data_IF_248316138130
#
_entry.id   IF_248316138130
#
_cell.length_a   1.000
_cell.length_b   1.000
_cell.length_c   1.000
_cell.angle_alpha   90.00
_cell.angle_beta   90.00
_cell.angle_gamma   90.00
#
_symmetry.space_group_name_H-M   'P 1'
#
loop_
_entity.id
_entity.type
_entity.pdbx_description
1 polymer ?
#
# COMPACT_ATOMS: atom_id res chain seq x y z
N UNK A 1 -28.96 -7.46 -57.45
CA UNK A 1 -29.06 -5.58 -56.82
C UNK A 1 -28.70 -6.04 -55.33
N UNK A 2 -27.66 -6.95 -54.82
CA UNK A 2 -27.87 -7.73 -53.28
C UNK A 2 -26.87 -8.28 -53.25
N UNK A 3 -25.44 -7.38 -53.03
CA UNK A 3 -24.17 -7.88 -52.88
C UNK A 3 -23.14 -7.20 -52.16
N UNK A 4 -23.59 -6.03 -51.70
CA UNK A 4 -22.31 -4.84 -51.61
C UNK A 4 -22.55 -4.34 -50.30
N UNK A 5 -23.38 -5.00 -49.86
CA UNK A 5 -23.43 -4.31 -48.03
C UNK A 5 -23.08 -5.16 -47.01
N UNK A 6 -22.46 -6.41 -47.71
CA UNK A 6 -21.76 -7.11 -46.02
C UNK A 6 -20.19 -6.92 -46.11
N UNK A 7 -19.65 -6.47 -47.18
CA UNK A 7 -17.78 -6.34 -47.29
C UNK A 7 -17.73 -4.89 -46.19
N UNK A 8 -18.81 -3.78 -46.11
CA UNK A 8 -18.05 -3.09 -45.17
C UNK A 8 -18.15 -3.20 -43.34
N UNK A 9 -18.84 -4.55 -43.14
CA UNK A 9 -18.47 -5.19 -41.27
C UNK A 9 -17.48 -6.11 -41.36
N UNK A 10 -16.76 -6.47 -42.07
CA UNK A 10 -15.91 -7.44 -42.23
C UNK A 10 -14.56 -6.71 -41.91
N UNK A 11 -14.25 -5.56 -42.28
CA UNK A 11 -13.06 -4.46 -42.50
C UNK A 11 -12.76 -3.97 -41.42
N UNK A 12 -13.94 -3.55 -40.51
CA UNK A 12 -13.79 -2.92 -39.25
C UNK A 12 -13.22 -3.48 -37.93
N UNK A 13 -12.85 -5.14 -38.17
CA UNK A 13 -12.61 -5.91 -37.08
C UNK A 13 -10.86 -6.02 -37.11
N UNK A 14 -10.34 -5.66 -38.07
CA UNK A 14 -8.79 -5.69 -38.72
C UNK A 14 -8.13 -4.58 -38.60
N UNK A 15 -8.44 -3.87 -37.71
CA UNK A 15 -7.61 -2.57 -37.18
C UNK A 15 -7.44 -2.88 -36.00
N UNK A 16 -6.44 -4.39 -35.52
CA UNK A 16 -5.94 -4.42 -34.66
C UNK A 16 -4.86 -3.09 -33.96
N UNK A 17 -5.13 -2.18 -33.63
CA UNK A 17 -4.52 -1.37 -32.48
C UNK A 17 -3.90 -2.51 -31.28
N UNK A 18 -2.80 -3.54 -32.15
CA UNK A 18 -2.03 -3.84 -30.60
C UNK A 18 -1.45 -3.01 -29.76
N UNK A 19 -2.94 -3.11 -28.55
CA UNK A 19 -2.52 -2.23 -27.27
C UNK A 19 -1.11 -3.30 -27.06
N UNK A 20 0.16 -2.83 -27.57
CA UNK A 20 1.51 -2.96 -27.11
C UNK A 20 1.42 -3.06 -25.60
N UNK A 21 1.30 -4.61 -25.00
CA UNK A 21 1.54 -4.66 -23.59
C UNK A 21 2.67 -3.76 -23.48
N UNK A 22 2.99 -2.79 -22.61
CA UNK A 22 4.52 -2.19 -22.23
C UNK A 22 5.06 -3.23 -21.52
N UNK A 23 5.98 -4.27 -22.60
CA UNK A 23 7.18 -4.77 -22.21
C UNK A 23 7.72 -3.58 -21.49
N UNK A 24 8.47 -4.09 -20.27
CA UNK A 24 10.02 -3.68 -19.75
C UNK A 24 10.83 -3.37 -21.16
N UNK A 25 11.46 -2.10 -20.79
CA UNK A 25 12.25 -2.16 -22.43
C UNK A 25 13.46 -0.82 -21.81
N UNK A 26 15.02 -2.01 -21.66
CA UNK A 26 16.00 -1.04 -22.31
C UNK A 26 16.13 -0.32 -23.81
N UNK A 27 16.09 1.06 -23.95
CA UNK A 27 16.27 1.72 -25.30
C UNK A 27 17.45 2.43 -25.09
N UNK A 28 18.73 2.01 -25.64
CA UNK A 28 19.82 2.97 -25.33
C UNK A 28 19.63 3.38 -27.44
N UNK A 29 19.31 4.76 -27.65
CA UNK A 29 19.65 5.40 -29.01
C UNK A 29 20.90 6.29 -28.99
N UNK A 30 21.28 6.49 -29.92
CA UNK A 30 22.30 7.79 -30.41
C UNK A 30 23.59 7.00 -30.78
N UNK A 31 25.04 7.92 -31.07
CA UNK A 31 26.21 7.33 -30.95
C UNK A 31 26.76 6.48 -29.99
N UNK A 32 26.49 6.93 -28.91
CA UNK A 32 26.96 6.16 -27.60
C UNK A 32 26.24 4.79 -27.39
N UNK A 33 25.48 4.44 -28.11
CA UNK A 33 25.16 2.90 -27.89
C UNK A 33 25.56 2.01 -29.05
N UNK A 34 26.17 2.71 -30.22
CA UNK A 34 26.66 2.11 -31.47
C UNK A 34 28.07 1.44 -31.08
N UNK A 35 28.73 2.39 -29.84
CA UNK A 35 30.13 2.11 -29.55
C UNK A 35 29.90 0.84 -28.09
N UNK A 36 28.48 0.48 -28.02
CA UNK A 36 28.50 -0.26 -26.82
C UNK A 36 28.78 -1.55 -27.48
N UNK A 37 29.27 -2.69 -27.28
CA UNK A 37 29.24 -4.27 -27.85
C UNK A 37 27.82 -4.68 -27.56
N UNK A 38 27.83 -5.29 -29.32
CA UNK A 38 26.40 -6.37 -29.17
C UNK A 38 26.22 -7.06 -28.32
N UNK A 39 26.95 -7.58 -27.57
CA UNK A 39 26.35 -8.67 -26.23
C UNK A 39 26.16 -7.39 -25.05
N UNK A 40 26.05 -6.19 -24.44
CA UNK A 40 26.10 -5.61 -23.96
C UNK A 40 24.39 -4.69 -24.28
N UNK A 41 24.28 -4.51 -25.42
CA UNK A 41 23.28 -3.97 -25.98
C UNK A 41 21.61 -5.41 -25.77
N UNK A 42 22.10 -6.54 -26.13
CA UNK A 42 21.20 -7.82 -26.30
C UNK A 42 20.78 -7.94 -24.73
N UNK A 43 22.36 -7.75 -23.84
CA UNK A 43 21.90 -8.12 -21.80
C UNK A 43 20.85 -7.02 -21.51
N UNK A 44 21.37 -5.68 -22.51
CA UNK A 44 20.13 -4.74 -21.13
C UNK A 44 18.99 -4.98 -21.23
N UNK A 45 18.95 -5.35 -22.99
CA UNK A 45 17.54 -4.98 -23.50
C UNK A 45 16.58 -6.61 -22.77
N UNK A 46 17.62 -7.75 -22.38
CA UNK A 46 17.08 -9.01 -21.47
C UNK A 46 17.26 -8.65 -20.50
N UNK A 47 18.09 -8.06 -19.60
CA UNK A 47 17.55 -7.68 -17.82
C UNK A 47 16.95 -6.61 -17.66
N UNK A 48 16.07 -5.96 -18.41
CA UNK A 48 14.63 -5.43 -18.15
C UNK A 48 13.64 -6.47 -17.95
N UNK A 49 13.62 -7.60 -18.22
CA UNK A 49 12.46 -8.26 -18.23
C UNK A 49 12.97 -9.27 -17.03
N UNK A 50 14.32 -9.43 -16.33
CA UNK A 50 14.48 -10.13 -15.28
C UNK A 50 14.40 -9.04 -14.04
N UNK A 51 14.57 -7.62 -14.29
CA UNK A 51 14.50 -6.75 -13.29
C UNK A 51 12.70 -6.95 -13.13
N UNK A 52 12.36 -6.62 -14.23
CA UNK A 52 10.31 -6.98 -13.67
C UNK A 52 10.07 -8.04 -13.21
N UNK A 53 10.33 -9.15 -13.29
CA UNK A 53 9.67 -10.26 -13.02
C UNK A 53 10.63 -11.18 -11.56
N UNK A 54 12.07 -10.22 -11.50
CA UNK A 54 12.67 -10.70 -10.05
C UNK A 54 12.92 -9.54 -9.19
N UNK A 55 12.85 -8.41 -9.25
CA UNK A 55 12.67 -7.26 -8.49
C UNK A 55 11.14 -6.56 -8.58
N UNK A 56 10.35 -6.19 -9.58
CA UNK A 56 9.72 -4.91 -9.83
C UNK A 56 8.45 -5.32 -8.80
N UNK A 57 8.34 -6.91 -9.87
CA UNK A 57 6.85 -7.69 -9.33
C UNK A 57 6.77 -7.66 -7.41
N UNK A 58 8.31 -8.51 -7.27
CA UNK A 58 8.34 -9.03 -5.72
C UNK A 58 8.24 -7.60 -4.56
N UNK A 59 8.96 -6.53 -5.02
CA UNK A 59 8.99 -5.24 -4.62
C UNK A 59 7.30 -4.87 -4.01
N UNK A 60 6.29 -5.03 -5.34
CA UNK A 60 5.01 -4.51 -5.35
C UNK A 60 4.00 -5.66 -4.99
N UNK A 61 4.94 -7.10 -4.96
CA UNK A 61 4.08 -7.91 -4.09
C UNK A 61 4.21 -7.56 -2.33
N UNK A 62 5.34 -7.33 -2.41
CA UNK A 62 5.77 -6.59 -0.63
C UNK A 62 4.88 -5.31 -0.19
N UNK A 63 4.89 -4.64 -1.29
CA UNK A 63 3.80 -3.28 -1.02
C UNK A 63 2.38 -3.53 -1.24
N UNK A 64 1.36 -4.33 -1.76
CA UNK A 64 0.34 -4.70 -1.59
C UNK A 64 -0.38 -5.98 -0.43
N UNK A 65 1.30 -6.54 0.02
CA UNK A 65 0.48 -7.05 1.36
C UNK A 65 0.77 -6.27 1.94
N UNK A 66 1.27 -5.10 2.34
CA UNK A 66 1.65 -4.00 3.32
C UNK A 66 0.50 -2.80 3.37
N UNK A 67 -0.37 -2.86 1.81
CA UNK A 67 -1.46 -2.30 2.04
C UNK A 67 -2.79 -3.11 2.31
N UNK A 68 -2.86 -4.74 2.09
CA UNK A 68 -3.78 -5.33 3.28
C UNK A 68 -3.91 -4.94 4.58
N UNK A 69 -2.82 -5.21 5.04
CA UNK A 69 -2.83 -5.21 6.53
C UNK A 69 -2.90 -4.14 7.39
N UNK A 70 -2.51 -2.95 6.22
CA UNK A 70 -3.27 -1.12 6.55
C UNK A 70 -4.50 -1.17 6.54
N UNK A 71 -4.95 -1.42 5.43
CA UNK A 71 -6.40 -1.62 4.97
C UNK A 71 -7.39 -2.25 6.27
N UNK A 72 -6.68 -3.54 6.73
CA UNK A 72 -7.53 -3.75 7.97
C UNK A 72 -7.27 -3.59 9.08
N UNK A 73 -5.92 -3.07 9.63
CA UNK A 73 -5.64 -1.78 10.91
C UNK A 73 -6.41 -0.39 10.96
N UNK A 74 -6.94 -0.07 9.41
CA UNK A 74 -7.46 0.92 9.58
C UNK A 74 -8.76 1.50 10.29
N UNK A 75 -9.60 0.53 10.76
CA UNK A 75 -10.62 0.63 11.47
C UNK A 75 -10.56 0.88 12.79
N UNK A 76 -9.32 0.62 13.04
CA UNK A 76 -9.23 1.07 14.62
C UNK A 76 -9.86 0.94 15.94
N UNK A 77 -10.49 -0.54 16.01
CA UNK A 77 -11.56 -0.80 16.61
C UNK A 77 -11.21 -0.98 18.25
N UNK A 78 -9.99 -1.28 19.12
CA UNK A 78 -9.56 -1.70 20.05
C UNK A 78 -10.78 -2.87 20.80
N UNK A 79 -10.71 -3.54 21.76
CA UNK A 79 -11.56 -4.74 22.05
C UNK A 79 -13.01 -4.50 22.93
N UNK A 80 -12.91 -2.97 23.50
CA UNK A 80 -14.33 -2.63 24.19
C UNK A 80 -15.49 -2.84 23.46
N UNK A 81 -16.10 -2.52 24.18
CA UNK A 81 -18.06 -2.07 23.87
C UNK A 81 -17.92 -0.68 23.65
N UNK A 82 -18.60 -0.01 22.77
CA UNK A 82 -18.87 1.32 22.46
C UNK A 82 -20.15 0.96 22.74
N UNK A 83 -20.32 2.38 23.71
CA UNK A 83 -21.58 2.65 24.99
C UNK A 83 -22.84 3.29 23.62
N UNK A 84 -22.19 4.12 23.23
CA UNK A 84 -23.49 5.23 22.55
C UNK A 84 -22.75 5.45 20.97
N UNK A 85 -22.12 6.40 21.18
CA UNK A 85 -20.85 6.54 19.57
C UNK A 85 -19.31 7.21 20.06
N UNK A 86 -18.76 6.71 19.05
CA UNK A 86 -17.53 7.67 19.05
C UNK A 86 -16.95 7.63 18.07
N UNK A 87 -16.24 9.27 17.50
CA UNK A 87 -15.46 9.48 16.40
C UNK A 87 -13.72 9.64 16.58
N UNK A 88 -13.24 9.44 15.87
CA UNK A 88 -11.88 9.39 15.79
C UNK A 88 -10.88 9.72 14.50
N UNK A 89 -9.80 9.91 15.10
CA UNK A 89 -8.56 10.17 13.68
C UNK A 89 -7.57 9.19 14.00
N UNK A 90 -7.19 8.48 12.74
CA UNK A 90 -5.86 7.41 13.36
C UNK A 90 -5.09 7.42 11.83
N UNK A 91 -3.87 7.23 12.13
CA UNK A 91 -2.92 6.83 11.12
C UNK A 91 -2.29 5.26 11.13
N UNK A 92 -2.57 4.57 10.16
CA UNK A 92 -1.99 3.23 9.87
C UNK A 92 -0.63 3.63 8.99
N UNK A 93 0.20 2.99 9.64
CA UNK A 93 1.56 2.34 8.98
C UNK A 93 1.38 1.12 8.60
N UNK A 94 2.06 0.09 7.64
CA UNK A 94 2.55 -0.82 7.84
C UNK A 94 3.88 -1.24 6.55
N UNK A 95 5.20 -2.64 7.13
CA UNK A 95 5.61 -2.31 6.19
C UNK A 95 6.56 -3.95 6.62
N UNK A 96 7.04 -4.31 5.64
CA UNK A 96 8.02 -5.24 5.76
C UNK A 96 8.94 -5.47 4.93
N UNK A 97 10.27 -5.58 5.29
CA UNK A 97 11.71 -5.70 5.49
C UNK A 97 11.65 -7.38 4.74
N UNK A 98 11.80 -7.59 3.53
CA UNK A 98 12.13 -9.04 2.84
C UNK A 98 13.68 -9.18 2.80
N UNK A 99 14.00 -10.07 2.52
CA UNK A 99 15.01 -10.57 1.70
C UNK A 99 15.86 -10.23 0.31
N UNK A 100 16.95 -9.21 0.78
CA UNK A 100 17.49 -8.57 -0.31
C UNK A 100 17.34 -9.51 -1.87
N UNK A 101 17.07 -9.04 -3.01
CA UNK A 101 16.59 -9.17 -3.84
C UNK A 101 18.27 -9.09 -4.56
N UNK A 102 18.33 -10.62 -5.05
CA UNK A 102 19.77 -10.70 -6.26
C UNK A 102 18.89 -11.04 -7.46
N UNK A 103 19.44 -10.07 -8.22
CA UNK A 103 18.94 -10.48 -9.40
C UNK A 103 20.01 -10.21 -10.38
N UNK A 104 20.46 -11.86 -10.94
CA UNK A 104 21.36 -12.55 -11.90
C UNK A 104 20.75 -12.51 -13.55
N UNK A 105 21.33 -12.22 -14.39
CA UNK A 105 21.49 -12.19 -15.75
C UNK A 105 22.62 -12.34 -16.07
N UNK A 106 22.92 -13.73 -16.83
CA UNK A 106 24.26 -13.71 -17.36
C UNK A 106 25.14 -13.27 -16.61
N UNK A 107 26.19 -12.37 -16.77
CA UNK A 107 26.97 -11.65 -16.27
C UNK A 107 26.91 -10.55 -15.35
N UNK A 108 25.74 -10.27 -15.33
CA UNK A 108 25.34 -9.34 -14.71
C UNK A 108 24.35 -9.86 -13.50
N UNK A 109 25.09 -8.99 -12.13
CA UNK A 109 24.90 -9.62 -10.77
C UNK A 109 24.15 -8.13 -10.03
N UNK A 110 23.13 -8.01 -10.04
CA UNK A 110 22.91 -7.01 -9.41
C UNK A 110 22.16 -7.38 -7.79
N UNK A 111 23.02 -7.68 -7.00
CA UNK A 111 22.84 -8.58 -5.33
C UNK A 111 22.65 -7.15 -4.90
N UNK A 112 21.68 -7.64 -3.45
CA UNK A 112 21.54 -6.36 -1.97
C UNK A 112 20.34 -5.68 -2.69
N UNK A 113 19.68 -5.45 -3.96
CA UNK A 113 18.41 -5.12 -4.02
C UNK A 113 17.27 -4.86 -3.11
N UNK A 114 16.79 -4.12 -2.21
CA UNK A 114 16.02 -3.72 -0.78
C UNK A 114 14.73 -4.19 -1.37
N UNK A 115 14.44 -5.05 -1.00
CA UNK A 115 13.07 -5.76 -1.00
C UNK A 115 12.23 -4.88 0.45
N UNK A 116 11.62 -3.75 -0.25
CA UNK A 116 10.65 -2.87 1.41
C UNK A 116 9.73 -2.53 0.77
N UNK A 117 8.72 -3.17 1.61
CA UNK A 117 7.24 -3.10 1.19
C UNK A 117 6.74 -2.08 2.17
N UNK A 118 6.11 -0.04 1.82
CA UNK A 118 5.78 0.37 2.98
C UNK A 118 4.20 0.81 2.78
N UNK A 119 3.02 1.16 3.16
CA UNK A 119 2.28 1.67 3.22
C UNK A 119 1.42 2.31 4.15
N UNK A 120 1.01 3.98 4.25
CA UNK A 120 0.35 4.76 5.10
C UNK A 120 -0.76 4.94 4.52
N UNK A 121 -2.16 5.27 5.93
CA UNK A 121 -3.30 5.16 5.39
C UNK A 121 -4.04 5.78 6.97
N UNK A 122 -4.50 6.99 6.36
CA UNK A 122 -5.02 8.06 7.55
C UNK A 122 -5.92 7.63 7.51
N UNK A 123 -6.84 7.99 8.47
CA UNK A 123 -8.32 6.99 8.51
C UNK A 123 -9.09 8.03 9.66
N UNK A 124 -10.06 8.70 9.21
CA UNK A 124 -11.37 9.13 10.21
C UNK A 124 -11.96 7.82 10.41
N UNK A 125 -12.36 7.73 12.05
CA UNK A 125 -13.22 6.65 12.18
C UNK A 125 -14.43 6.83 13.09
N UNK A 126 -16.12 6.19 12.91
CA UNK A 126 -17.09 6.36 13.72
C UNK A 126 -17.26 4.83 14.13
N UNK A 127 -17.77 4.68 15.31
CA UNK A 127 -17.94 3.64 15.59
C UNK A 127 -19.63 4.15 16.54
N UNK A 128 -20.22 2.93 16.60
CA UNK A 128 -21.66 3.29 17.34
C UNK A 128 -22.11 1.96 17.99
N UNK A 129 -22.98 1.95 18.82
CA UNK A 129 -24.05 0.63 19.46
C UNK A 129 -24.98 0.35 18.66
N UNK A 130 -25.61 -0.62 18.37
CA UNK A 130 -26.76 -0.81 17.77
C UNK A 130 -28.04 -0.75 18.40
N UNK A 131 -28.10 -1.34 19.89
CA UNK A 131 -28.78 -1.09 21.03
C UNK A 131 -29.15 0.38 21.12
N UNK A 132 -28.33 1.23 20.69
CA UNK A 132 -28.33 2.42 21.63
C UNK A 132 -29.13 3.20 20.29
N UNK A 133 -28.44 3.44 18.71
CA UNK A 133 -29.08 3.90 17.73
C UNK A 133 -30.54 3.14 17.44
N UNK A 134 -31.15 2.04 17.91
CA UNK A 134 -32.98 1.47 17.65
C UNK A 134 -33.00 1.34 18.71
N UNK A 135 -32.89 2.69 19.80
CA UNK A 135 -33.51 3.18 21.00
C UNK A 135 -33.87 2.04 22.39
N UNK A 136 -32.99 1.43 22.29
CA UNK A 136 -32.55 -0.21 23.16
C UNK A 136 -32.18 0.15 24.76
N UNK A 137 -31.64 1.56 24.88
CA UNK A 137 -30.90 2.08 25.51
C UNK A 137 -28.90 2.10 24.86
N UNK A 138 -28.37 2.51 25.90
CA UNK A 138 -26.82 2.71 25.92
C UNK A 138 -26.49 1.23 25.99
N UNK A 139 -24.98 0.71 26.04
CA UNK A 139 -24.38 -0.75 25.95
C UNK A 139 -24.20 -0.83 28.06
N UNK A 140 -24.16 0.02 28.45
CA UNK A 140 -24.17 0.37 30.07
C UNK A 140 -25.67 -0.14 30.76
N UNK A 141 -26.35 -0.67 29.70
CA UNK A 141 -28.16 -0.74 30.45
C UNK A 141 -27.93 -1.63 31.55
N UNK A 142 -29.23 -1.63 32.32
CA UNK A 142 -29.17 -2.92 33.38
C UNK A 142 -29.34 -4.35 32.73
N UNK A 143 -28.86 -5.29 33.23
CA UNK A 143 -29.53 -6.60 32.02
C UNK A 143 -30.02 -7.02 31.91
N UNK A 144 -31.23 -6.89 32.99
CA UNK A 144 -32.68 -7.12 33.58
C UNK A 144 -33.64 -6.42 31.97
N UNK A 145 -32.98 -5.34 31.39
CA UNK A 145 -33.40 -4.74 30.35
C UNK A 145 -32.54 -4.58 29.05
N UNK A 146 -31.37 -5.21 29.26
CA UNK A 146 -30.54 -5.26 28.48
C UNK A 146 -30.90 -6.35 26.77
N UNK A 147 -31.63 -5.20 25.67
CA UNK A 147 -32.00 -6.00 24.26
C UNK A 147 -30.23 -6.55 23.93
N UNK A 148 -30.65 -7.74 23.05
CA UNK A 148 -29.67 -8.40 22.82
C UNK A 148 -28.55 -7.86 21.64
N UNK A 149 -29.21 -6.32 21.12
CA UNK A 149 -28.82 -5.83 19.89
C UNK A 149 -27.47 -4.72 20.63
N UNK A 150 -27.23 -4.43 22.46
CA UNK A 150 -26.30 -4.02 22.92
C UNK A 150 -25.09 -4.67 22.07
N UNK A 151 -25.11 -6.05 22.09
CA UNK A 151 -23.85 -6.64 21.83
C UNK A 151 -22.97 -6.26 20.72
N UNK A 152 -23.69 -5.71 19.81
CA UNK A 152 -23.65 -5.38 18.19
C UNK A 152 -22.77 -4.14 17.96
N UNK A 153 -21.94 -3.68 18.00
CA UNK A 153 -21.11 -2.04 17.36
C UNK A 153 -20.62 -2.52 15.74
N UNK A 154 -21.07 -0.97 15.50
CA UNK A 154 -21.03 -0.86 14.05
C UNK A 154 -19.79 -0.11 14.05
N UNK A 155 -18.26 -0.08 13.02
CA UNK A 155 -17.34 0.70 13.04
C UNK A 155 -17.43 1.06 11.92
N UNK A 156 -17.13 1.99 11.31
CA UNK A 156 -17.13 2.89 9.79
C UNK A 156 -16.03 3.52 10.18
N UNK A 157 -15.19 3.72 8.87
CA UNK A 157 -14.10 4.22 8.67
C UNK A 157 -14.15 5.06 7.16
N UNK A 158 -13.47 5.50 7.17
CA UNK A 158 -13.55 6.52 5.63
C UNK A 158 -12.20 7.75 5.86
N UNK A 159 -11.45 8.14 4.49
CA UNK A 159 -10.64 8.66 3.99
C UNK A 159 -10.73 9.21 2.49
N UNK A 160 -10.41 10.84 1.96
CA UNK A 160 -9.89 10.44 0.24
C UNK A 160 -9.37 11.82 0.55
N UNK A 161 -8.54 11.76 -0.07
CA UNK A 161 -7.36 12.85 -0.21
C UNK A 161 -6.72 12.71 -1.93
N UNK A 162 -6.91 13.83 -2.44
CA UNK A 162 -6.18 14.02 -4.06
C UNK A 162 -4.93 14.86 -3.55
N UNK A 163 -3.82 14.33 -3.97
CA UNK A 163 -2.18 15.38 -4.19
C UNK A 163 -2.17 16.09 -5.51
N UNK A 164 -2.98 16.22 -6.10
CA UNK A 164 -3.04 16.67 -7.81
C UNK A 164 -3.64 18.26 -7.32
N UNK A 165 -4.63 18.53 -6.11
CA UNK A 165 -4.94 19.84 -6.27
C UNK A 165 -4.69 20.28 -4.34
N UNK A 166 -3.90 21.52 -4.93
CA UNK A 166 -4.01 22.03 -3.52
C UNK A 166 -2.36 22.11 -2.59
N UNK A 167 -2.66 23.03 -1.45
CA UNK A 167 -1.37 23.11 -0.81
C UNK A 167 -0.72 22.33 -0.48
N UNK A 168 -0.55 20.93 -1.39
CA UNK A 168 0.43 19.77 -0.61
C UNK A 168 1.56 19.85 -1.79
N UNK A 169 0.50 19.65 -2.67
CA UNK A 169 1.80 20.33 -4.18
C UNK A 169 2.31 21.81 -4.64
N UNK A 170 1.97 22.56 -3.91
CA UNK A 170 2.18 24.07 -3.48
C UNK A 170 3.68 24.07 -2.40
N UNK A 171 3.59 23.49 -1.32
CA UNK A 171 4.83 23.57 -0.15
C UNK A 171 5.94 22.29 -0.25
N UNK A 172 5.67 21.20 -1.38
CA UNK A 172 6.55 20.05 -2.06
C UNK A 172 7.37 21.02 -3.45
N UNK A 173 6.14 21.71 -4.31
CA UNK A 173 6.88 22.67 -5.70
C UNK A 173 8.27 23.63 -4.31
N UNK A 174 7.75 24.38 -3.18
CA UNK A 174 8.51 24.92 -2.34
C UNK A 174 9.80 24.61 -2.05
N UNK A 175 9.97 23.11 -1.84
CA UNK A 175 10.86 22.70 -1.09
C UNK A 175 11.87 22.08 -1.90
N UNK A 176 11.20 21.15 -3.06
CA UNK A 176 11.48 20.75 -4.19
C UNK A 176 11.27 21.20 -5.45
N UNK A 177 11.78 22.26 -6.01
CA UNK A 177 11.22 22.76 -7.45
C UNK A 177 10.91 21.28 -8.59
N UNK A 178 11.86 20.63 -8.67
CA UNK A 178 11.91 19.59 -9.68
C UNK A 178 11.47 17.82 -9.38
N UNK A 179 10.38 17.94 -8.33
CA UNK A 179 9.54 16.91 -7.26
C UNK A 179 7.92 17.65 -7.83
N UNK A 180 7.23 16.72 -8.54
CA UNK A 180 5.94 16.89 -8.79
C UNK A 180 5.43 15.65 -7.93
N UNK A 181 4.64 15.84 -6.93
CA UNK A 181 3.56 14.70 -6.61
C UNK A 181 1.95 14.47 -7.02
N UNK A 182 1.64 13.25 -7.62
CA UNK A 182 0.22 13.68 -7.94
C UNK A 182 -0.71 12.23 -7.70
N UNK A 183 -2.30 12.31 -7.44
CA UNK A 183 -2.34 10.92 -7.62
C UNK A 183 -3.28 11.26 -6.59
N UNK A 184 -4.15 10.35 -5.84
CA UNK A 184 -4.83 10.10 -4.54
C UNK A 184 -5.05 8.79 -3.64
N UNK A 185 -5.65 8.90 -2.82
CA UNK A 185 -5.69 7.66 -1.51
C UNK A 185 -7.29 7.99 -1.52
N UNK A 186 -7.92 7.02 -1.36
CA UNK A 186 -8.91 6.63 -0.58
C UNK A 186 -9.43 5.58 -0.23
N UNK A 187 -9.52 5.73 1.51
CA UNK A 187 -9.79 4.39 2.44
C UNK A 187 -11.04 4.48 2.71
N UNK A 188 -12.27 3.04 2.86
CA UNK A 188 -13.52 3.21 3.42
C UNK A 188 -13.63 1.96 4.01
N UNK A 189 -13.93 1.53 4.77
CA UNK A 189 -14.86 0.53 5.05
C UNK A 189 -15.53 0.28 6.52
N UNK A 190 -16.27 -0.75 6.79
CA UNK A 190 -17.24 -0.79 7.79
C UNK A 190 -16.87 -2.33 8.11
N UNK A 191 -17.72 -2.14 9.85
CA UNK A 191 -16.80 -3.77 10.23
C UNK A 191 -18.02 -3.81 11.71
N UNK A 192 -18.88 -5.00 11.58
CA UNK A 192 -19.62 -5.60 12.58
C UNK A 192 -19.09 -6.13 13.44
N UNK A 193 -19.54 -6.22 14.47
CA UNK A 193 -18.41 -6.42 15.91
C UNK A 193 -19.67 -7.20 16.79
N UNK A 194 -19.83 -8.64 17.21
CA UNK A 194 -20.68 -9.20 18.44
C UNK A 194 -19.61 -9.84 19.36
N UNK A 195 -20.39 -9.57 20.63
CA UNK A 195 -19.39 -9.58 21.82
C UNK A 195 -20.08 -10.52 22.45
N UNK A 196 -19.56 -11.57 21.66
CA UNK A 196 -20.53 -13.07 22.82
C UNK A 196 -20.63 -13.30 24.50
N UNK A 197 -19.27 -12.53 24.79
CA UNK A 197 -18.87 -12.37 26.74
C UNK A 197 -18.85 -10.93 26.88
N UNK A 198 -19.88 -10.34 27.14
CA UNK A 198 -19.36 -9.00 27.46
C UNK A 198 -18.66 -8.40 28.47
N UNK A 199 -18.57 -7.57 28.96
CA UNK A 199 -17.04 -7.20 29.82
C UNK A 199 -17.72 -7.50 31.24
N UNK A 200 -17.08 -8.38 32.14
CA UNK A 200 -17.24 -8.41 33.61
C UNK A 200 -15.98 -8.10 34.67
N UNK A 201 -16.46 -7.46 35.60
CA UNK A 201 -14.57 -6.61 36.11
C UNK A 201 -15.12 -7.08 37.89
N UNK A 202 -14.13 -6.44 38.41
CA UNK A 202 -14.35 -5.70 40.30
C UNK A 202 -15.08 -5.08 40.15
N UNK A 203 -16.00 -4.97 41.31
CA UNK A 203 -16.39 -3.51 41.45
C UNK A 203 -15.86 -2.17 42.01
N UNK A 204 -14.39 -2.31 42.19
CA UNK A 204 -13.43 -1.57 42.17
C UNK A 204 -13.02 -0.68 41.16
N UNK A 205 -13.64 -1.52 40.10
CA UNK A 205 -12.62 -0.81 38.75
C UNK A 205 -11.41 -1.20 38.63
N UNK A 206 -10.87 -2.08 39.07
CA UNK A 206 -9.03 -2.63 38.91
C UNK A 206 -9.07 -3.29 37.91
N UNK A 207 -9.95 -4.36 37.90
CA UNK A 207 -9.25 -5.52 36.86
C UNK A 207 -10.60 -5.56 35.96
N UNK A 208 -11.18 -5.55 34.80
CA UNK A 208 -11.69 -6.09 34.00
C UNK A 208 -11.80 -6.53 32.54
N UNK A 209 -12.15 -7.84 32.66
CA UNK A 209 -12.27 -8.59 31.68
C UNK A 209 -13.01 -7.77 30.28
N UNK A 210 -12.52 -7.93 28.93
CA UNK A 210 -13.23 -6.79 28.66
C UNK A 210 -14.30 -7.49 27.53
N UNK A 211 -14.51 -8.89 27.37
CA UNK A 211 -15.01 -10.05 26.83
C UNK A 211 -14.47 -10.90 25.94
N UNK A 212 -15.31 -11.57 25.19
CA UNK A 212 -14.62 -12.03 23.96
C UNK A 212 -15.23 -11.52 22.71
N UNK A 213 -15.34 -10.61 21.40
CA UNK A 213 -15.63 -10.48 20.39
C UNK A 213 -15.27 -10.81 19.34
N UNK A 214 -16.47 -11.34 18.24
CA UNK A 214 -15.62 -11.61 16.82
C UNK A 214 -16.61 -10.53 15.93
N UNK A 215 -15.21 -10.17 14.80
CA UNK A 215 -16.15 -9.59 14.17
C UNK A 215 -16.08 -9.60 12.24
N UNK A 216 -16.50 -9.02 11.99
CA UNK A 216 -16.58 -9.29 10.11
C UNK A 216 -16.66 -7.92 9.86
N UNK A 217 -16.14 -8.07 8.81
CA UNK A 217 -15.66 -6.22 8.24
C UNK A 217 -15.76 -6.27 6.08
N UNK A 218 -15.81 -5.29 5.98
CA UNK A 218 -15.39 -5.02 4.76
C UNK A 218 -14.68 -3.58 4.50
N UNK A 219 -13.21 -4.07 3.90
CA UNK A 219 -12.34 -2.45 3.62
C UNK A 219 -11.87 -2.18 2.38
N UNK A 220 -12.04 -1.20 1.76
CA UNK A 220 -11.65 -0.89 0.39
C UNK A 220 -10.35 0.35 0.49
N UNK A 221 -8.95 -0.30 -0.14
CA UNK A 221 -8.50 0.64 -0.05
C UNK A 221 -7.75 1.27 -1.54
N UNK A 222 -7.81 2.59 -1.86
CA UNK A 222 -7.43 2.68 -3.76
C UNK A 222 -6.18 3.79 -3.08
N UNK A 223 -4.95 3.83 -4.22
CA UNK A 223 -3.98 4.38 -3.75
C UNK A 223 -3.87 4.31 -5.30
N UNK A 224 -3.33 5.28 -5.78
CA UNK A 224 -2.80 6.53 -6.93
C UNK A 224 -1.94 6.82 -6.87
N UNK A 225 -0.88 6.88 -6.80
CA UNK A 225 0.34 7.78 -6.86
C UNK A 225 1.38 7.81 -8.40
N UNK A 226 1.50 9.43 -8.41
CA UNK A 226 2.16 9.41 -9.71
C UNK A 226 3.47 10.59 -9.44
N UNK A 227 4.48 10.25 -9.36
CA UNK A 227 5.48 10.56 -8.58
C UNK A 227 6.74 11.32 -10.06
N UNK A 228 6.64 12.57 -10.76
CA UNK A 228 7.33 12.89 -11.34
C UNK A 228 8.70 13.88 -10.85
N UNK A 229 9.92 13.28 -11.13
CA UNK A 229 11.12 13.59 -10.65
C UNK A 229 11.80 14.05 -11.74
N UNK A 230 12.39 15.37 -11.81
CA UNK A 230 13.55 15.84 -12.87
C UNK A 230 14.53 15.98 -12.34
N UNK A 231 15.70 15.16 -12.56
CA UNK A 231 16.78 15.06 -12.41
C UNK A 231 17.57 15.51 -13.25
N UNK A 232 18.50 16.88 -12.65
CA UNK A 232 19.66 17.34 -13.81
C UNK A 232 20.84 16.60 -12.89
N UNK A 233 21.14 16.18 -12.25
CA UNK A 233 21.99 15.41 -11.39
C UNK A 233 22.22 14.33 -12.38
N UNK A 234 23.10 14.05 -12.98
CA UNK A 234 24.12 13.27 -13.68
C UNK A 234 24.45 12.22 -12.65
N UNK A 235 23.87 10.91 -12.76
CA UNK A 235 24.32 9.48 -11.87
C UNK A 235 25.22 8.41 -12.64
N UNK A 236 26.39 8.47 -12.17
CA UNK A 236 27.23 7.72 -12.89
C UNK A 236 27.30 6.35 -13.39
N UNK A 237 27.33 5.55 -14.11
CA UNK A 237 27.32 4.31 -14.74
C UNK A 237 28.64 3.35 -14.70
N UNK A 238 28.92 2.51 -14.39
CA UNK A 238 30.18 1.71 -15.24
C UNK A 238 29.11 0.31 -15.73
N UNK A 239 29.67 0.71 -17.31
CA UNK A 239 29.62 -0.65 -17.96
C UNK A 239 30.83 -1.19 -18.67
N UNK A 240 30.90 -2.38 -17.41
CA UNK A 240 32.50 -2.78 -17.52
C UNK A 240 33.29 -2.74 -17.09
N UNK A 241 34.50 -3.44 -17.37
CA UNK A 241 35.93 -2.46 -16.47
C UNK A 241 35.98 -1.64 -17.94
N UNK A 242 35.81 -1.14 -19.07
CA UNK A 242 36.30 -0.34 -19.85
C UNK A 242 35.04 1.40 -20.03
N UNK A 243 34.27 1.43 -19.98
CA UNK A 243 33.55 2.41 -20.31
C UNK A 243 32.75 2.68 -18.72
N UNK A 244 32.44 4.25 -18.57
CA UNK A 244 32.37 4.75 -17.68
C UNK A 244 31.68 5.90 -18.29
N UNK A 245 29.66 6.17 -17.58
CA UNK A 245 29.23 7.16 -17.96
C UNK A 245 28.49 7.65 -17.16
N UNK A 246 27.71 8.95 -17.55
CA UNK A 246 26.94 9.94 -16.88
C UNK A 246 25.34 9.61 -18.11
N UNK A 247 24.05 9.24 -16.70
CA UNK A 247 22.82 9.21 -17.30
C UNK A 247 22.17 10.44 -16.20
N UNK A 248 21.98 11.30 -16.99
CA UNK A 248 20.76 12.26 -16.31
C UNK A 248 19.28 11.67 -17.12
N UNK A 249 18.31 12.59 -16.35
CA UNK A 249 16.88 12.38 -16.55
C UNK A 249 15.74 12.31 -16.20
N UNK A 250 14.68 12.30 -16.65
CA UNK A 250 13.46 12.42 -15.98
C UNK A 250 12.65 11.31 -15.58
N UNK A 251 12.89 10.54 -13.94
CA UNK A 251 11.79 9.49 -13.72
C UNK A 251 10.61 9.65 -13.20
N UNK A 252 9.44 8.89 -14.11
CA UNK A 252 8.30 8.52 -13.52
C UNK A 252 8.14 7.46 -13.20
N UNK A 253 7.32 7.64 -11.71
CA UNK A 253 6.75 6.30 -10.85
C UNK A 253 5.21 6.94 -11.01
N UNK A 254 4.67 5.81 -11.14
CA UNK A 254 3.14 6.15 -11.01
C UNK A 254 2.71 4.12 -10.10
N UNK A 255 2.07 4.44 -9.02
CA UNK A 255 1.87 3.70 -8.57
C UNK A 255 0.57 3.32 -8.05
N UNK A 256 0.02 2.35 -8.86
CA UNK A 256 -1.74 1.99 -8.52
C UNK A 256 -2.13 0.71 -8.10
N UNK A 257 -2.87 0.79 -6.73
CA UNK A 257 -3.55 -0.27 -5.92
C UNK A 257 -4.60 -0.22 -5.75
N UNK A 258 -5.48 -1.31 -5.89
CA UNK A 258 -6.78 -1.15 -5.25
C UNK A 258 -6.74 -2.50 -4.25
N UNK A 259 -7.10 -2.94 -3.23
CA UNK A 259 -7.42 -3.72 -2.50
C UNK A 259 -8.38 -3.59 -1.50
N UNK A 260 -9.23 -5.06 -1.64
CA UNK A 260 -10.70 -5.05 -0.92
C UNK A 260 -10.56 -5.82 0.10
N UNK A 261 -10.63 -5.63 1.11
CA UNK A 261 -10.07 -7.14 2.54
C UNK A 261 -11.44 -6.90 3.02
N UNK A 262 -12.11 -8.79 3.17
CA UNK A 262 -12.74 -9.43 3.98
C UNK A 262 -12.27 -9.87 5.20
N UNK A 263 -11.88 -9.09 6.30
CA UNK A 263 -11.27 -9.50 7.30
C UNK A 263 -12.39 -9.86 8.82
N UNK A 264 -12.43 -11.61 9.25
CA UNK A 264 -12.87 -11.65 10.41
C UNK A 264 -12.15 -12.24 11.20
N UNK A 265 -12.49 -11.64 12.48
CA UNK A 265 -11.24 -11.22 14.07
C UNK A 265 -11.87 -11.86 15.26
N UNK A 266 -11.72 -12.54 15.94
CA UNK A 266 -11.62 -12.86 17.00
C UNK A 266 -10.85 -11.96 18.55
N UNK A 267 -11.41 -10.99 18.88
CA UNK A 267 -10.45 -10.10 20.27
C UNK A 267 -11.17 -10.57 21.33
N UNK A 268 -9.95 -10.27 22.19
CA UNK A 268 -10.32 -10.11 23.80
C UNK A 268 -9.24 -9.05 24.31
N UNK A 269 -9.97 -8.58 25.90
CA UNK A 269 -8.75 -7.79 26.45
C UNK A 269 -9.03 -7.71 27.98
N UNK A 270 -8.26 -7.19 28.89
CA UNK A 270 -8.10 -6.69 29.75
C UNK A 270 -7.71 -5.60 30.62
N UNK A 271 -8.78 -5.15 31.15
CA UNK A 271 -8.61 -3.69 31.55
C UNK A 271 -8.53 -3.15 32.87
N UNK A 272 -7.08 -2.77 32.86
CA UNK A 272 -6.21 -2.93 34.47
C UNK A 272 -6.75 -1.04 34.50
N UNK A 273 -7.35 -0.96 35.79
CA UNK A 273 -7.88 0.65 36.46
C UNK A 273 -8.55 0.87 35.47
N UNK A 274 -9.08 1.79 35.54
CA UNK A 274 -10.50 2.40 34.98
C UNK A 274 -10.17 3.05 33.15
N UNK A 275 -8.63 2.99 33.59
CA UNK A 275 -8.52 3.65 32.28
C UNK A 275 -6.75 3.21 31.48
N UNK A 276 -6.73 2.20 31.62
CA UNK A 276 -5.83 1.39 30.37
C UNK A 276 -6.58 0.07 30.10
N UNK A 277 -6.42 -0.34 28.86
CA UNK A 277 -6.84 -1.72 28.51
C UNK A 277 -5.76 -2.11 27.61
N UNK A 278 -5.58 -3.54 27.47
CA UNK A 278 -4.58 -4.36 26.83
C UNK A 278 -5.44 -5.24 26.10
N UNK A 279 -5.02 -5.31 24.99
CA UNK A 279 -5.93 -6.53 23.90
C UNK A 279 -5.08 -7.04 22.88
N UNK A 280 -5.60 -8.05 22.90
CA UNK A 280 -5.61 -9.02 21.98
C UNK A 280 -6.31 -10.09 21.57
N UNK A 281 -5.80 -10.32 19.91
CA UNK A 281 -6.76 -11.23 18.85
C UNK A 281 -6.19 -11.86 17.75
N UNK A 282 -6.73 -12.59 17.11
CA UNK A 282 -6.56 -13.46 15.72
C UNK A 282 -7.59 -13.37 14.65
N UNK A 283 -7.17 -12.88 13.40
CA UNK A 283 -7.94 -12.76 12.18
C UNK A 283 -7.14 -13.48 11.34
N UNK A 284 -8.40 -13.80 10.28
CA UNK A 284 -8.00 -13.89 8.83
C UNK A 284 -8.98 -12.89 8.21
N UNK A 285 -8.07 -12.68 6.89
CA UNK A 285 -9.14 -11.96 5.69
C UNK A 285 -8.91 -12.64 4.61
N UNK A 286 -9.83 -12.39 3.41
CA UNK A 286 -10.05 -12.44 2.40
C UNK A 286 -9.91 -11.26 1.34
N UNK A 287 -9.01 -11.29 0.89
CA UNK A 287 -8.17 -10.11 0.11
C UNK A 287 -8.16 -10.27 -1.50
N UNK A 288 -8.80 -8.87 -2.51
CA UNK A 288 -8.86 -9.16 -3.77
C UNK A 288 -8.73 -7.84 -4.54
N UNK A 289 -8.31 -7.90 -5.42
CA UNK A 289 -7.86 -6.32 -6.02
C UNK A 289 -6.46 -6.62 -6.71
N UNK A 290 -5.84 -5.56 -7.21
CA UNK A 290 -4.61 -5.32 -8.44
C UNK A 290 -4.24 -4.33 -8.65
N UNK A 291 -2.71 -4.91 -8.31
CA UNK A 291 -1.45 -3.35 -8.40
C UNK A 291 -0.97 -3.52 -9.39
N UNK A 292 -0.23 -2.35 -9.92
CA UNK A 292 0.30 -1.95 -10.62
C UNK A 292 1.56 -1.14 -10.64
N UNK A 293 2.88 -1.22 -11.16
CA UNK A 293 3.66 -0.35 -10.85
C UNK A 293 4.46 -0.03 -12.74
N UNK A 294 4.46 1.34 -12.51
CA UNK A 294 4.73 1.83 -13.93
C UNK A 294 5.92 2.43 -13.54
N UNK A 295 7.53 2.01 -13.99
CA UNK A 295 8.94 3.19 -13.69
C UNK A 295 9.25 3.24 -14.56
N UNK A 296 10.01 4.29 -15.49
CA UNK A 296 9.97 4.92 -16.35
C UNK A 296 11.21 5.92 -16.24
N UNK A 297 12.90 6.16 -16.99
CA UNK A 297 13.64 7.06 -16.92
C UNK A 297 13.92 7.38 -18.11
N UNK A 298 14.05 8.20 -18.43
CA UNK A 298 14.80 8.84 -19.91
C UNK A 298 15.58 10.08 -20.17
N UNK A 299 16.38 10.02 -20.36
CA UNK A 299 17.61 10.94 -20.56
C UNK A 299 18.74 10.74 -21.21
N UNK A 300 19.63 12.18 -21.21
CA UNK A 300 20.81 11.79 -21.97
C UNK A 300 22.03 11.02 -21.29
N UNK A 301 22.69 10.18 -22.17
CA UNK A 301 23.68 9.14 -21.94
C UNK A 301 25.33 9.73 -22.04
N UNK A 302 25.76 10.05 -21.80
CA UNK A 302 27.42 10.21 -21.99
C UNK A 302 28.06 9.24 -21.38
N UNK A 303 29.28 8.39 -22.84
CA UNK A 303 29.80 7.50 -22.08
C UNK A 303 31.49 7.60 -22.39
N UNK A 304 32.18 7.12 -21.52
CA UNK A 304 33.36 7.56 -22.16
C UNK A 304 34.13 6.08 -22.39
N UNK A 305 34.70 5.70 -23.42
CA UNK A 305 35.53 4.57 -23.29
C UNK A 305 37.04 4.26 -23.53
N UNK A 306 37.54 3.96 -23.01
CA UNK A 306 39.08 4.02 -22.23
C UNK A 306 39.67 2.71 -23.21
N UNK A 307 40.10 2.74 -24.57
CA UNK A 307 41.25 1.32 -24.66
C UNK A 307 42.32 2.14 -25.03
N UNK A 308 42.93 1.29 -23.59
CA UNK A 308 44.87 2.00 -23.68
C UNK A 308 44.69 3.34 -23.46
N UNK A 309 45.29 3.81 -24.34
CA UNK A 309 45.71 5.59 -24.28
C UNK A 309 44.29 6.47 -24.90
N UNK A 310 43.85 5.46 -25.48
CA UNK A 310 42.65 6.37 -26.58
C UNK A 310 40.88 6.62 -25.84
N UNK A 311 40.25 7.44 -25.45
CA UNK A 311 39.70 8.07 -24.72
C UNK A 311 38.47 8.49 -25.65
N UNK A 312 37.51 7.58 -25.80
CA UNK A 312 36.56 8.06 -26.65
C UNK A 312 35.25 8.49 -26.28
N UNK A 313 34.53 9.77 -25.70
CA UNK A 313 33.44 10.42 -25.41
C UNK A 313 32.69 10.78 -26.05
N UNK A 314 31.53 9.94 -25.88
CA UNK A 314 30.12 10.22 -26.92
C UNK A 314 28.72 9.98 -26.32
N UNK A 315 27.80 10.51 -26.84
CA UNK A 315 26.50 11.25 -26.28
C UNK A 315 25.53 10.20 -27.18
N UNK A 316 24.38 9.87 -26.31
CA UNK A 316 22.98 9.13 -26.81
C UNK A 316 21.79 9.76 -25.69
N UNK A 317 20.97 8.79 -25.46
CA UNK A 317 19.79 8.95 -24.83
C UNK A 317 19.62 7.45 -24.14
N UNK A 318 19.32 7.03 -23.25
CA UNK A 318 19.02 5.90 -22.59
C UNK A 318 17.72 5.95 -21.56
N UNK A 319 17.00 5.21 -21.96
CA UNK A 319 15.13 4.91 -21.56
C UNK A 319 15.33 3.46 -21.56
N UNK A 320 14.48 3.82 -20.00
CA UNK A 320 14.36 2.34 -19.05
C UNK A 320 12.87 2.68 -18.71
N UNK A 321 12.21 1.61 -18.97
CA UNK A 321 11.18 1.50 -18.86
C UNK A 321 10.30 0.26 -17.92
N UNK A 322 10.12 0.04 -16.73
CA UNK A 322 9.94 -1.47 -16.27
C UNK A 322 8.46 -1.47 -15.54
N UNK A 323 7.51 -2.47 -15.63
CA UNK A 323 5.96 -2.02 -15.26
C UNK A 323 6.54 -3.78 -14.71
N UNK A 324 5.50 -3.95 -13.16
CA UNK A 324 5.19 -4.30 -12.81
C UNK A 324 3.85 -4.88 -12.07
N UNK A 325 3.13 -6.01 -12.07
CA UNK A 325 1.67 -7.03 -11.66
C UNK A 325 2.00 -7.08 -10.18
N UNK A 326 0.95 -7.10 -9.34
CA UNK A 326 0.83 -7.91 -8.27
C UNK A 326 -0.67 -8.11 -7.71
N UNK A 327 -0.88 -9.09 -7.15
CA UNK A 327 -2.21 -9.23 -6.89
C UNK A 327 -2.07 -9.46 -5.31
N UNK A 328 -3.09 -8.66 -4.47
CA UNK A 328 -3.20 -9.26 -2.96
C UNK A 328 -3.46 -10.76 -2.48
N UNK A 329 -2.73 -10.77 -1.75
CA UNK A 329 -2.66 -12.19 -1.31
C UNK A 329 -4.26 -12.82 -1.15
N UNK A 330 -4.57 -13.90 -1.63
CA UNK A 330 -6.27 -14.07 -1.32
C UNK A 330 -6.63 -14.64 0.03
N UNK A 331 -5.91 -14.96 0.66
CA UNK A 331 -5.80 -15.01 2.27
C UNK A 331 -5.17 -15.08 2.99
N UNK A 332 -5.07 -13.63 4.19
CA UNK A 332 -4.08 -13.27 4.94
C UNK A 332 -4.33 -13.72 6.62
N UNK A 333 -3.63 -14.51 7.11
CA UNK A 333 -3.82 -14.84 8.42
C UNK A 333 -3.38 -13.72 9.70
N UNK A 334 -3.60 -12.71 10.62
CA UNK A 334 -3.10 -12.05 11.25
C UNK A 334 -3.22 -12.26 12.80
N UNK A 335 -2.05 -11.62 13.70
CA UNK A 335 -2.37 -11.08 15.00
C UNK A 335 -2.65 -9.87 15.04
N UNK A 336 -3.62 -9.24 16.25
CA UNK A 336 -3.18 -8.56 16.45
C UNK A 336 -3.37 -8.06 17.97
N UNK A 337 -2.56 -6.90 18.09
CA UNK A 337 -2.70 -6.33 19.85
C UNK A 337 -2.28 -5.08 20.41
N UNK A 338 -2.56 -4.82 20.99
CA UNK A 338 -2.63 -3.16 21.38
C UNK A 338 -3.44 -2.84 22.94
N UNK A 339 -3.03 -1.34 23.40
CA UNK A 339 -2.95 -0.71 24.19
C UNK A 339 -4.32 0.24 24.02
N UNK A 340 -5.13 0.55 24.69
CA UNK A 340 -6.45 1.73 24.98
C UNK A 340 -6.08 2.53 26.00
N UNK A 341 -6.07 4.27 26.36
CA UNK A 341 -6.16 4.50 27.21
C UNK A 341 -6.84 4.94 27.23
N UNK A 342 -7.74 4.88 28.44
CA UNK A 342 -9.28 5.64 28.37
C UNK A 342 -8.95 6.67 29.45
N UNK A 343 -9.38 8.36 28.93
CA UNK A 343 -9.17 9.46 29.63
C UNK A 343 -10.81 10.55 29.69
N UNK A 344 -11.03 10.08 30.46
CA UNK A 344 -12.21 10.50 30.29
C UNK A 344 -13.61 9.80 28.73
N UNK A 345 -13.67 10.94 28.33
CA UNK A 345 -13.97 11.43 27.04
C UNK A 345 -13.17 10.86 25.99
N UNK A 346 -11.69 11.17 25.94
CA UNK A 346 -10.84 11.16 25.29
C UNK A 346 -10.47 9.46 25.01
N UNK A 347 -10.26 9.01 24.18
CA UNK A 347 -9.73 7.05 24.03
C UNK A 347 -7.87 7.42 23.36
N UNK A 348 -6.99 7.12 23.77
CA UNK A 348 -6.07 7.12 22.87
C UNK A 348 -5.69 5.23 22.52
N UNK A 349 -5.55 4.68 21.18
CA UNK A 349 -5.50 3.69 21.25
C UNK A 349 -4.36 3.57 19.93
N UNK A 350 -3.41 2.36 20.42
CA UNK A 350 -2.57 2.00 19.85
C UNK A 350 -2.79 0.22 19.32
N UNK A 351 -2.59 0.60 18.05
CA UNK A 351 -2.75 -0.76 17.83
C UNK A 351 -1.81 -1.60 16.76
N UNK A 352 -0.96 -2.75 17.10
CA UNK A 352 -0.16 -3.51 16.05
C UNK A 352 -0.85 -4.94 15.76
N UNK A 353 -0.64 -4.45 14.58
CA UNK A 353 -0.73 -6.03 13.77
C UNK A 353 0.15 -6.62 13.23
N UNK A 354 0.85 -8.38 12.96
CA UNK A 354 1.68 -9.41 12.48
C UNK A 354 0.77 -9.66 11.08
N UNK A 355 1.67 -10.49 10.53
CA UNK A 355 1.24 -11.34 9.75
C UNK A 355 2.45 -11.75 9.06
N UNK A 356 3.01 -13.28 9.50
CA UNK A 356 4.24 -13.51 8.55
C UNK A 356 5.10 -12.43 8.71
N UNK A 357 5.51 -12.07 7.73
CA UNK A 357 6.66 -11.01 7.25
C UNK A 357 6.56 -9.49 7.29
N UNK A 358 4.76 -9.33 7.94
CA UNK A 358 4.63 -8.04 7.52
C UNK A 358 4.28 -7.31 8.66
N UNK A 359 4.45 -6.16 9.25
CA UNK A 359 4.03 -5.65 10.69
C UNK A 359 3.14 -4.68 10.26
N UNK A 360 2.37 -3.89 11.29
CA UNK A 360 1.78 -2.94 11.03
C UNK A 360 1.29 -2.40 12.31
N UNK A 361 1.84 -0.67 12.56
CA UNK A 361 1.14 -0.26 13.62
C UNK A 361 -0.01 0.68 13.21
N UNK A 362 -1.21 1.04 13.91
CA UNK A 362 -1.65 2.02 14.08
C UNK A 362 -1.96 3.25 15.36
N UNK A 363 -1.92 4.09 15.30
CA UNK A 363 -2.12 4.95 16.32
C UNK A 363 -3.22 5.98 16.29
N UNK A 364 -4.04 6.09 16.68
CA UNK A 364 -5.23 6.99 17.01
C UNK A 364 -5.86 7.76 17.89
N UNK A 365 -6.39 8.69 17.86
CA UNK A 365 -7.44 9.06 19.07
C UNK A 365 -8.84 8.62 18.89
N UNK A 366 -9.99 8.93 19.80
CA UNK A 366 -11.28 8.96 20.10
C UNK A 366 -11.89 9.54 20.94
N UNK A 367 -12.99 10.49 20.54
CA UNK A 367 -13.77 10.81 21.69
C UNK A 367 -14.91 9.98 21.63
N UNK A 368 -15.10 9.40 22.85
CA UNK A 368 -16.12 8.71 23.09
C UNK A 368 -17.75 9.53 24.04
N UNK A 369 -18.59 9.60 23.58
CA UNK A 369 -19.88 9.91 24.63
C UNK A 369 -21.06 9.05 24.85
#
# INVERSE_FOLDING_TARGET
MYSLRYISFLVFIYLGISIQSLHSQVICSGSACDILPSSIRTQLTASSSALETQYVDKVLESMVESAVLTNINSAMMGPGLVNRFQVGASISAAGQKKEDITVVYRDLNFNNLPNVGATITPNINLAFNLGWILGHGPSDSPEENAHYLHRFNVYLHGFQYNFSNGDVQDLIKRQQDNLQLGGGISNYGAMIRFHVFPSYGDEYGVFEFSGISLGLGLHYLKQDLNIIYSDSTRQTLALGSTATGTWSGDTNFRFKSTVTSVPMDVRTGFRFFYFMTLFAGVGTSLNFGSSSLDFSRSGPLALTVTNGTNTLSQSGTLSLALNGKANPPNSMGYVVGGLEFNLLFLKVLVEGMASKNIQSANVGLKIAF
#
